data_IF_327731848220
#
_entry.id   IF_327731848220
#
_cell.length_a   1.000
_cell.length_b   1.000
_cell.length_c   1.000
_cell.angle_alpha   90.00
_cell.angle_beta   90.00
_cell.angle_gamma   90.00
#
_symmetry.space_group_name_H-M   'P 1'
#
loop_
_entity.id
_entity.type
_entity.pdbx_description
1 polymer ?
#
# COMPACT_ATOMS: atom_id res chain seq x y z
N UNK A 1 7.46 5.19 -9.61
CA UNK A 1 7.40 5.72 -8.49
C UNK A 1 6.96 5.29 -7.33
N UNK A 2 6.91 5.65 -6.20
CA UNK A 2 6.93 5.40 -4.93
C UNK A 2 5.05 5.13 -4.55
N UNK A 3 4.40 4.28 -4.10
CA UNK A 3 2.93 3.55 -4.00
C UNK A 3 2.36 4.99 -3.36
N UNK A 4 3.05 5.21 -2.26
CA UNK A 4 2.58 6.84 -1.62
C UNK A 4 2.43 7.78 -2.67
N UNK A 5 3.22 7.93 -3.43
CA UNK A 5 2.98 9.35 -4.42
C UNK A 5 1.48 8.77 -5.28
N UNK A 6 1.62 7.53 -5.81
CA UNK A 6 0.76 6.87 -7.05
C UNK A 6 -0.53 7.40 -6.61
N UNK A 7 -1.12 6.60 -5.06
CA UNK A 7 -1.95 6.86 -4.36
C UNK A 7 -2.63 8.51 -3.86
N UNK A 8 -1.23 9.25 -3.77
CA UNK A 8 -1.80 10.46 -3.79
C UNK A 8 -2.24 11.24 -4.57
N UNK A 9 -1.29 11.08 -5.68
CA UNK A 9 -1.71 11.82 -6.67
C UNK A 9 -3.26 11.35 -7.49
N UNK A 10 -3.55 9.96 -7.25
CA UNK A 10 -4.97 9.75 -7.99
C UNK A 10 -5.68 10.24 -6.77
N UNK A 11 -5.63 10.16 -5.72
CA UNK A 11 -6.81 10.75 -4.71
C UNK A 11 -7.02 12.17 -4.59
N UNK A 12 -5.73 12.82 -5.58
CA UNK A 12 -6.25 14.00 -5.35
C UNK A 12 -7.02 14.61 -6.57
N UNK A 13 -6.86 13.85 -7.62
CA UNK A 13 -7.56 13.84 -9.15
C UNK A 13 -8.57 13.60 -8.77
N UNK A 14 -9.50 12.53 -7.48
CA UNK A 14 -10.59 11.98 -7.34
C UNK A 14 -10.87 12.84 -6.42
N UNK A 15 -10.35 13.69 -5.96
CA UNK A 15 -11.25 14.93 -4.79
C UNK A 15 -11.38 13.66 -3.35
N UNK A 16 -10.60 12.97 -3.25
CA UNK A 16 -10.33 11.65 -2.32
C UNK A 16 -9.42 12.16 -1.34
N UNK A 17 -10.01 12.19 0.63
CA UNK A 17 -9.01 13.05 1.05
C UNK A 17 -7.71 11.68 1.22
N UNK A 18 -6.48 12.12 1.53
CA UNK A 18 -5.30 11.12 1.45
C UNK A 18 -5.25 10.12 2.85
N UNK A 19 -5.81 10.76 3.70
CA UNK A 19 -5.82 10.22 5.03
C UNK A 19 -7.49 10.30 5.59
N UNK A 20 -7.98 9.38 4.75
CA UNK A 20 -9.30 9.48 5.25
C UNK A 20 -9.64 7.95 5.83
N UNK A 21 -9.04 6.77 5.68
CA UNK A 21 -9.27 6.15 6.45
C UNK A 21 -8.65 6.24 8.44
N UNK A 22 -7.54 7.17 8.08
CA UNK A 22 -7.10 7.15 9.65
C UNK A 22 -8.10 8.34 10.59
N UNK A 23 -8.64 9.49 9.22
CA UNK A 23 -9.53 10.38 9.76
C UNK A 23 -10.88 9.41 10.40
N UNK A 24 -11.32 8.99 9.99
CA UNK A 24 -12.77 7.21 10.06
C UNK A 24 -12.09 7.24 11.34
N UNK A 25 -10.89 6.43 11.64
CA UNK A 25 -10.57 5.78 13.13
C UNK A 25 -10.58 6.85 14.48
N UNK A 26 -9.52 8.10 13.87
CA UNK A 26 -10.17 8.90 14.80
C UNK A 26 -10.85 9.77 15.25
N UNK A 27 -12.02 9.68 14.57
CA UNK A 27 -13.59 10.13 14.33
C UNK A 27 -14.46 8.94 15.36
N UNK A 28 -14.10 7.90 15.12
CA UNK A 28 -14.24 6.47 16.10
C UNK A 28 -13.75 6.44 17.04
N UNK A 29 -12.70 6.66 17.47
CA UNK A 29 -11.52 6.54 18.84
C UNK A 29 -10.73 7.55 18.66
N UNK A 30 -10.96 9.17 19.01
CA UNK A 30 -9.76 10.21 19.19
C UNK A 30 -8.61 9.65 19.55
N UNK A 31 -8.61 9.06 20.77
CA UNK A 31 -7.73 7.86 21.28
C UNK A 31 -6.73 7.16 21.04
N UNK A 32 -6.78 6.51 19.40
CA UNK A 32 -6.78 5.86 19.13
C UNK A 32 -4.92 4.80 19.61
N UNK A 33 -4.06 5.92 20.38
CA UNK A 33 -2.36 5.06 20.20
C UNK A 33 -2.97 4.47 21.72
N UNK A 34 -3.83 4.83 22.87
CA UNK A 34 -4.02 4.14 24.06
C UNK A 34 -4.72 3.22 23.90
N UNK A 35 -5.63 2.96 22.60
CA UNK A 35 -6.65 1.54 23.07
C UNK A 35 -5.81 0.43 22.78
N UNK A 36 -6.27 -0.42 23.94
CA UNK A 36 -5.95 -2.09 23.72
C UNK A 36 -5.82 -2.67 22.32
N UNK A 37 -5.43 -3.93 22.22
CA UNK A 37 -5.01 -4.55 21.15
C UNK A 37 -6.67 -4.82 20.43
N UNK A 38 -7.84 -5.24 20.92
CA UNK A 38 -8.81 -6.07 20.49
C UNK A 38 -9.35 -4.83 20.26
N UNK A 39 -9.41 -3.55 20.85
CA UNK A 39 -9.82 -2.33 20.59
C UNK A 39 -9.70 -1.51 18.86
N UNK A 40 -8.11 -1.44 18.76
CA UNK A 40 -7.72 -1.49 17.86
C UNK A 40 -8.16 -2.09 16.30
N UNK A 41 -8.37 -3.31 16.86
CA UNK A 41 -8.52 -4.29 15.55
C UNK A 41 -9.88 -3.72 15.14
N UNK A 42 -10.46 -3.51 16.49
CA UNK A 42 -12.33 -2.93 16.09
C UNK A 42 -12.41 -1.61 15.03
N UNK A 43 -11.66 -0.72 15.46
CA UNK A 43 -11.52 0.84 14.59
C UNK A 43 -10.53 0.29 13.83
N UNK A 44 -9.64 -0.57 13.45
CA UNK A 44 -9.33 -0.69 12.29
C UNK A 44 -10.41 -1.74 10.89
N UNK A 45 -10.44 -2.51 11.58
CA UNK A 45 -11.98 -3.03 10.77
C UNK A 45 -13.43 -2.14 10.74
N UNK A 46 -13.47 -1.26 11.03
CA UNK A 46 -14.64 -0.12 11.00
C UNK A 46 -14.20 0.83 9.60
N UNK A 47 -12.81 1.28 9.84
CA UNK A 47 -12.39 2.11 9.00
C UNK A 47 -12.28 1.61 7.62
N UNK A 48 -11.53 0.39 7.46
CA UNK A 48 -11.60 -0.73 6.43
C UNK A 48 -13.01 -1.06 6.09
N UNK A 49 -13.86 -1.22 6.60
CA UNK A 49 -15.25 -1.58 5.66
C UNK A 49 -16.03 -0.64 5.52
N UNK A 50 -15.70 0.50 5.97
CA UNK A 50 -16.21 2.04 5.52
C UNK A 50 -15.62 2.58 4.12
N UNK A 51 -14.53 2.28 3.87
CA UNK A 51 -13.48 2.94 2.78
C UNK A 51 -13.39 1.82 1.70
N UNK A 52 -12.87 1.98 0.61
CA UNK A 52 -12.85 1.03 -0.64
C UNK A 52 -11.63 0.80 -1.17
N UNK A 53 -10.72 0.00 -1.35
CA UNK A 53 -9.17 -0.15 -0.96
C UNK A 53 -8.85 -0.54 -2.58
N UNK A 54 -9.68 -0.36 -2.93
CA UNK A 54 -9.58 -0.14 -5.13
C UNK A 54 -8.73 0.72 -5.93
N UNK A 55 -8.08 1.97 -5.01
CA UNK A 55 -7.28 3.08 -5.69
C UNK A 55 -5.84 2.23 -6.42
N UNK A 56 -5.33 1.29 -6.15
CA UNK A 56 -4.35 1.13 -6.74
C UNK A 56 -4.64 0.06 -7.79
N UNK A 57 -6.28 -0.79 -8.04
CA UNK A 57 -6.29 -1.66 -8.84
C UNK A 57 -6.88 -0.16 -9.74
N UNK A 58 -7.73 0.59 -9.79
CA UNK A 58 -7.91 1.13 -10.56
C UNK A 58 -7.14 2.32 -11.03
N UNK A 59 -5.98 2.56 -10.29
CA UNK A 59 -4.98 3.25 -11.13
C UNK A 59 -3.82 2.47 -11.96
N UNK A 60 -3.93 1.33 -11.93
CA UNK A 60 -3.25 0.20 -12.80
C UNK A 60 -4.05 0.18 -13.96
N UNK A 61 -5.32 0.06 -13.82
CA UNK A 61 -6.22 0.19 -14.95
C UNK A 61 -5.99 1.18 -15.83
N UNK A 62 -5.93 2.82 -15.04
CA UNK A 62 -6.06 4.31 -15.92
C UNK A 62 -4.62 4.77 -16.29
N UNK A 63 -3.89 3.84 -16.16
CA UNK A 63 -2.41 4.20 -16.65
C UNK A 63 -1.71 2.90 -17.54
N UNK A 64 -2.70 2.25 -17.87
CA UNK A 64 -2.28 1.63 -18.64
C UNK A 64 -3.08 1.79 -20.23
N UNK A 65 -2.30 1.97 -21.39
CA UNK A 65 -3.04 2.42 -22.65
C UNK A 65 -4.25 1.55 -23.30
N UNK A 66 -3.84 0.00 -23.16
CA UNK A 66 -4.92 -1.13 -23.53
C UNK A 66 -4.75 -2.26 -22.39
N UNK A 67 -5.61 -3.12 -22.92
CA UNK A 67 -6.19 -4.38 -22.17
C UNK A 67 -5.27 -5.35 -21.96
N UNK A 68 -4.29 -5.44 -22.95
CA UNK A 68 -3.10 -6.25 -22.99
C UNK A 68 -1.84 -5.41 -22.21
N UNK A 69 -2.10 -4.61 -22.01
CA UNK A 69 -1.08 -4.06 -21.02
C UNK A 69 -1.53 -3.60 -19.61
N UNK A 70 -2.57 -3.39 -19.62
CA UNK A 70 -2.95 -3.65 -18.25
C UNK A 70 -2.80 -5.29 -17.45
N UNK A 71 -3.06 -6.03 -18.26
CA UNK A 71 -2.67 -7.64 -18.05
C UNK A 71 -1.62 -8.06 -17.61
N UNK A 72 -0.56 -7.79 -18.60
CA UNK A 72 0.53 -8.03 -18.73
C UNK A 72 1.20 -6.56 -17.05
N UNK A 73 1.19 -6.31 -17.27
CA UNK A 73 1.13 -5.22 -15.70
C UNK A 73 0.95 -5.60 -14.65
N UNK A 74 -0.49 -6.06 -14.56
CA UNK A 74 -0.92 -6.96 -13.47
C UNK A 74 -0.55 -7.88 -13.14
N UNK A 75 0.11 -8.82 -13.83
CA UNK A 75 0.85 -10.33 -14.00
C UNK A 75 2.29 -10.18 -13.62
N UNK A 76 2.45 -9.07 -13.63
CA UNK A 76 3.94 -8.58 -13.19
C UNK A 76 3.88 -8.29 -12.08
N UNK A 77 2.93 -7.16 -11.61
CA UNK A 77 2.82 -6.46 -10.31
C UNK A 77 2.75 -7.75 -9.65
N UNK A 78 2.12 -8.61 -9.37
CA UNK A 78 1.86 -9.80 -8.40
C UNK A 78 2.73 -10.82 -8.60
N UNK A 79 3.55 -11.05 -9.48
CA UNK A 79 4.90 -11.73 -9.20
C UNK A 79 5.81 -11.51 -8.71
N UNK A 80 6.24 -10.15 -9.03
CA UNK A 80 7.44 -9.22 -8.41
C UNK A 80 6.64 -9.13 -6.83
N UNK A 81 5.76 -8.62 -6.70
CA UNK A 81 5.45 -8.67 -5.35
C UNK A 81 5.42 -9.96 -4.41
N UNK A 82 4.82 -10.88 -5.21
CA UNK A 82 5.22 -12.57 -4.67
C UNK A 82 7.00 -12.73 -4.02
N UNK A 83 7.54 -13.03 -5.28
CA UNK A 83 9.02 -12.58 -5.30
C UNK A 83 9.46 -11.94 -3.81
N UNK A 84 9.28 -10.28 -4.28
CA UNK A 84 9.71 -9.65 -2.68
C UNK A 84 9.09 -10.16 -1.34
N UNK A 85 8.36 -10.49 -0.96
CA UNK A 85 7.37 -11.07 0.08
C UNK A 85 8.08 -11.84 0.18
N UNK A 86 8.78 -12.73 -0.39
CA UNK A 86 9.63 -14.02 -0.05
C UNK A 86 10.98 -14.06 0.65
N UNK A 87 11.59 -12.87 -0.58
CA UNK A 87 13.22 -12.81 -0.44
C UNK A 87 12.99 -11.58 0.84
N UNK A 88 12.02 -11.24 1.56
CA UNK A 88 12.35 -9.68 2.28
C UNK A 88 11.86 -10.92 3.57
N UNK A 89 10.88 -11.80 3.58
CA UNK A 89 11.01 -12.64 4.60
C UNK A 89 12.23 -13.28 5.19
N UNK A 90 13.00 -13.59 4.19
CA UNK A 90 14.34 -14.80 4.37
C UNK A 90 15.52 -13.72 4.76
N UNK A 91 15.40 -12.60 4.22
CA UNK A 91 16.33 -11.54 4.39
C UNK A 91 15.70 -10.23 5.92
N UNK A 92 14.89 -10.44 6.18
CA UNK A 92 14.18 -10.05 7.42
C UNK A 92 14.09 -8.37 7.01
N UNK A 93 13.26 -8.18 6.12
CA UNK A 93 13.37 -7.12 5.75
C UNK A 93 11.73 -6.34 6.40
N UNK A 94 12.59 -5.36 7.39
CA UNK A 94 11.37 -4.77 8.54
C UNK A 94 10.50 -3.35 7.66
N UNK A 95 10.98 -2.62 7.44
CA UNK A 95 10.19 -0.97 6.86
C UNK A 95 9.99 -1.15 4.98
N UNK A 96 8.30 -2.17 5.17
CA UNK A 96 7.76 -2.31 4.18
C UNK A 96 6.71 -1.24 4.21
N UNK A 97 6.82 0.44 4.62
CA UNK A 97 6.13 1.30 3.99
C UNK A 97 5.99 1.85 3.03
N UNK A 98 4.60 2.07 2.43
CA UNK A 98 4.26 2.80 0.59
C UNK A 98 5.24 3.67 0.44
N UNK A 99 5.96 4.41 0.77
CA UNK A 99 7.27 4.99 0.39
C UNK A 99 8.74 4.09 -0.18
N UNK A 100 8.54 3.17 0.78
CA UNK A 100 9.49 2.16 0.44
C UNK A 100 9.43 1.15 -0.42
N UNK A 101 8.38 1.73 -1.26
CA UNK A 101 7.86 0.21 -2.22
C UNK A 101 7.52 1.21 -3.60
N UNK A 102 8.28 0.68 -4.49
CA UNK A 102 7.96 1.64 -6.15
C UNK A 102 7.23 0.52 -7.05
N UNK A 103 6.43 1.26 -8.01
CA UNK A 103 6.27 0.41 -8.82
C UNK A 103 6.28 1.31 -9.95
N UNK A 104 7.29 0.37 -11.10
CA UNK A 104 7.80 0.35 -12.58
C UNK A 104 6.96 1.00 -13.48
N UNK A 105 5.98 2.11 -13.98
CA UNK A 105 5.60 2.75 -14.74
C UNK A 105 5.31 1.56 -15.94
N UNK A 106 6.24 1.38 -16.54
CA UNK A 106 6.25 0.66 -17.71
C UNK A 106 5.87 -0.76 -17.69
N UNK A 107 6.33 -1.36 -17.11
CA UNK A 107 6.60 -2.59 -16.92
C UNK A 107 5.60 -3.23 -15.52
N UNK A 108 5.13 -2.71 -14.45
CA UNK A 108 3.75 -2.48 -13.59
C UNK A 108 5.08 -3.78 -12.59
N UNK A 109 6.18 -3.79 -12.50
CA UNK A 109 7.17 -4.75 -11.40
C UNK A 109 7.09 -3.37 -10.22
N UNK A 110 6.53 -4.64 -8.79
CA UNK A 110 7.22 -4.19 -7.65
C UNK A 110 8.71 -4.02 -7.39
N UNK A 111 9.16 -2.81 -6.79
CA UNK A 111 10.45 -2.80 -6.05
C UNK A 111 10.80 -2.21 -4.78
N UNK A 112 11.42 -2.49 -4.11
CA UNK A 112 11.99 -2.10 -3.02
C UNK A 112 12.96 -1.37 -2.70
N UNK A 113 13.20 -0.31 -2.02
CA UNK A 113 14.10 0.59 -2.56
C UNK A 113 14.56 0.39 -1.50
N UNK A 114 13.96 0.33 0.13
CA UNK A 114 14.70 0.74 1.33
C UNK A 114 15.47 -0.77 1.70
N UNK A 115 16.82 -0.72 2.33
CA UNK A 115 17.15 -2.33 2.67
C UNK A 115 17.98 -1.82 3.90
N UNK A 116 17.87 -0.73 4.55
CA UNK A 116 18.26 -0.51 5.73
C UNK A 116 17.98 -0.95 6.79
N UNK A 117 16.58 -1.31 7.09
CA UNK A 117 16.27 -2.24 8.10
C UNK A 117 16.21 -3.47 7.53
N UNK A 118 17.68 -4.11 7.51
CA UNK A 118 17.85 -5.72 6.63
C UNK A 118 17.80 -6.23 8.37
N UNK A 119 17.68 -7.83 8.56
CA UNK A 119 18.53 -8.44 9.50
C UNK A 119 17.72 -8.46 10.71
N UNK A 120 16.26 -7.84 10.83
CA UNK A 120 15.65 -7.45 12.38
C UNK A 120 16.21 -6.85 14.00
N UNK A 121 16.47 -5.80 12.78
CA UNK A 121 17.13 -4.83 13.59
C UNK A 121 15.60 -3.99 14.82
N UNK A 122 15.19 -4.20 14.54
CA UNK A 122 13.80 -3.54 15.31
C UNK A 122 13.68 -4.85 16.56
N UNK A 123 15.00 -4.61 17.64
CA UNK A 123 14.84 -5.11 18.90
C UNK A 123 14.01 -4.13 19.85
#
# INVERSE_FOLDING_TARGET
DTLHALIRDYREKKKILLNIEHRIMLRMAPDYDHLTLMQKVEVFEHAVNNTAGDDLAKLLWLKSPSSEVWFDRRTNYTRSLAVMSMVGYILGLGDRHPSNLMLDRLSGKILHIDFGDCFEVSW
#
